data_IF_425556052703
#
_entry.id   IF_425556052703
#
_cell.length_a   1.000
_cell.length_b   1.000
_cell.length_c   1.000
_cell.angle_alpha   90.00
_cell.angle_beta   90.00
_cell.angle_gamma   90.00
#
_symmetry.space_group_name_H-M   'P 1'
#
loop_
_entity.id
_entity.type
_entity.pdbx_description
1 polymer ?
#
# COMPACT_ATOMS: atom_id res chain seq x y z
N UNK A 1 -9.74 -18.73 -4.76
CA UNK A 1 -8.20 -18.69 -4.59
C UNK A 1 -7.86 -18.05 -3.30
N UNK A 2 -7.87 -16.99 -3.88
CA UNK A 2 -7.67 -15.84 -2.54
C UNK A 2 -7.87 -16.03 -0.94
N UNK A 3 -9.14 -16.40 -0.71
CA UNK A 3 -9.81 -16.34 0.43
C UNK A 3 -9.29 -17.61 0.90
N UNK A 4 -8.67 -18.96 0.52
CA UNK A 4 -7.75 -20.08 0.84
C UNK A 4 -6.93 -20.23 1.18
N UNK A 5 -5.77 -18.81 1.00
CA UNK A 5 -4.32 -18.86 0.63
C UNK A 5 -4.49 -18.72 2.68
N UNK A 6 -3.08 -19.49 2.91
CA UNK A 6 -2.61 -19.43 4.51
C UNK A 6 -1.25 -18.91 4.25
N UNK A 7 -1.89 -17.62 4.98
CA UNK A 7 -1.42 -16.67 5.43
C UNK A 7 -0.22 -16.27 6.45
N UNK A 8 0.88 -15.79 6.46
CA UNK A 8 2.05 -15.84 7.06
C UNK A 8 1.35 -15.48 8.80
N UNK A 9 1.78 -15.93 9.69
CA UNK A 9 1.71 -15.87 11.07
C UNK A 9 1.39 -14.12 11.48
N UNK A 10 2.31 -13.32 11.10
CA UNK A 10 2.27 -11.85 10.89
C UNK A 10 0.98 -10.92 10.26
N UNK A 11 0.49 -11.93 9.42
CA UNK A 11 -0.85 -11.26 8.95
C UNK A 11 -1.99 -11.72 9.69
N UNK A 12 -3.17 -11.16 10.39
CA UNK A 12 -3.38 -11.23 11.54
C UNK A 12 -5.07 -11.48 10.67
N UNK A 13 -4.95 -10.92 9.03
CA UNK A 13 -6.45 -11.18 8.55
C UNK A 13 -6.32 -11.73 7.72
N UNK A 14 -7.22 -12.27 6.99
CA UNK A 14 -7.89 -13.01 5.85
C UNK A 14 -7.81 -12.24 5.05
N UNK A 15 -7.69 -12.17 3.91
CA UNK A 15 -8.36 -11.71 2.47
C UNK A 15 -9.30 -11.88 2.56
N UNK A 16 -10.25 -10.65 2.09
CA UNK A 16 -11.50 -10.38 1.66
C UNK A 16 -11.40 -10.84 0.06
N UNK A 17 -12.65 -11.38 -0.57
CA UNK A 17 -12.77 -11.19 -2.17
C UNK A 17 -12.54 -10.18 -2.33
N UNK A 18 -12.09 -10.19 -4.53
CA UNK A 18 -11.99 -9.09 -4.63
C UNK A 18 -12.92 -8.75 -5.17
N UNK A 19 -14.33 -8.85 -4.72
CA UNK A 19 -15.50 -8.22 -5.10
C UNK A 19 -15.45 -7.30 -3.81
N UNK A 20 -15.09 -7.34 -3.10
CA UNK A 20 -15.15 -6.41 -2.18
C UNK A 20 -13.78 -5.16 -1.79
N UNK A 21 -12.78 -5.49 -2.92
CA UNK A 21 -12.32 -4.57 -3.10
C UNK A 21 -12.67 -3.10 -2.73
N UNK A 22 -13.24 -2.46 -2.75
CA UNK A 22 -13.50 -1.03 -2.35
C UNK A 22 -13.50 -1.01 -0.87
N UNK A 23 -13.66 -2.15 -0.28
CA UNK A 23 -13.78 -2.30 1.72
C UNK A 23 -12.49 -2.59 2.23
N UNK A 24 -11.51 -3.19 1.22
CA UNK A 24 -9.86 -3.25 1.66
C UNK A 24 -9.69 -2.31 2.43
N UNK A 25 -9.19 -2.45 3.49
CA UNK A 25 -8.05 -1.84 4.85
C UNK A 25 -6.43 -1.50 3.83
N UNK A 26 -6.30 -0.66 4.32
CA UNK A 26 -4.35 -0.44 3.37
C UNK A 26 -3.49 -1.42 4.15
N UNK A 27 -3.73 -2.44 5.03
CA UNK A 27 -3.31 -3.33 5.95
C UNK A 27 -3.39 -4.31 4.46
N UNK A 28 -4.60 -5.13 4.19
CA UNK A 28 -4.81 -5.53 3.56
C UNK A 28 -4.23 -5.86 1.71
N UNK A 29 -4.14 -4.26 1.40
CA UNK A 29 -3.57 -4.21 0.00
C UNK A 29 -1.62 -4.28 0.12
N UNK A 30 -1.68 -3.32 1.07
CA UNK A 30 0.01 -3.99 1.50
C UNK A 30 -0.09 -5.60 1.79
N UNK A 31 -0.68 -6.48 2.36
CA UNK A 31 -0.38 -7.71 2.64
C UNK A 31 -0.70 -8.16 1.17
N UNK A 32 -1.50 -8.00 0.16
CA UNK A 32 -1.73 -8.53 -0.81
C UNK A 32 -0.30 -7.98 -1.91
N UNK A 33 0.03 -6.80 -1.96
CA UNK A 33 1.15 -6.39 -2.56
C UNK A 33 2.39 -7.26 -2.31
N UNK A 34 2.80 -7.60 -1.02
CA UNK A 34 4.00 -7.93 -1.07
C UNK A 34 4.34 -9.53 -1.46
N UNK A 35 2.60 -10.49 -0.98
CA UNK A 35 3.16 -11.47 0.15
C UNK A 35 2.44 -12.25 -0.93
N UNK A 36 1.34 -11.74 -1.89
CA UNK A 36 0.18 -12.55 -2.44
C UNK A 36 0.11 -12.46 -4.03
N UNK A 37 0.09 -10.75 -4.24
CA UNK A 37 0.30 -10.65 -5.54
C UNK A 37 0.36 -10.62 -6.63
N UNK A 38 1.70 -11.37 -6.81
CA UNK A 38 2.51 -11.79 -8.07
C UNK A 38 1.99 -13.07 -8.24
N UNK A 39 1.52 -14.03 -6.98
CA UNK A 39 1.43 -15.57 -7.64
C UNK A 39 -0.14 -15.42 -8.10
N UNK A 40 -0.69 -14.62 -7.51
CA UNK A 40 -2.45 -14.79 -7.68
C UNK A 40 -2.77 -13.95 -9.26
N UNK A 41 -1.94 -13.01 -9.02
CA UNK A 41 -2.03 -12.26 -10.41
C UNK A 41 -1.65 -12.71 -11.98
N UNK A 42 -1.05 -13.93 -11.28
CA UNK A 42 0.02 -14.58 -12.94
C UNK A 42 -1.14 -15.52 -13.57
N UNK A 43 -1.24 -15.53 -14.86
CA UNK A 43 -2.31 -15.91 -15.02
C UNK A 43 -3.65 -15.61 -15.23
N UNK A 44 -4.30 -14.56 -14.64
CA UNK A 44 -5.31 -13.39 -14.62
C UNK A 44 -5.12 -12.55 -15.41
N UNK A 45 -4.45 -11.71 -15.18
CA UNK A 45 -3.53 -10.78 -16.07
C UNK A 45 -2.93 -11.57 -17.29
N UNK A 46 -3.41 -10.42 -18.47
CA UNK A 46 -2.77 -10.71 -19.40
C UNK A 46 -1.02 -10.19 -19.37
N UNK A 47 -0.48 -10.47 -20.33
CA UNK A 47 1.51 -10.74 -20.37
C UNK A 47 1.81 -9.13 -19.63
N UNK A 48 0.71 -8.14 -20.59
CA UNK A 48 0.91 -6.52 -20.73
C UNK A 48 1.06 -6.19 -19.28
N UNK A 49 -0.23 -6.30 -19.25
CA UNK A 49 -0.45 -6.09 -17.81
C UNK A 49 0.38 -6.35 -16.41
N UNK A 50 0.43 -8.02 -16.44
CA UNK A 50 1.25 -8.42 -15.61
C UNK A 50 2.97 -8.16 -15.23
N UNK A 51 3.36 -7.57 -16.41
CA UNK A 51 4.50 -7.16 -16.53
C UNK A 51 4.58 -6.05 -15.92
N UNK A 52 3.80 -4.58 -16.37
CA UNK A 52 3.51 -3.22 -16.13
C UNK A 52 3.07 -3.34 -14.62
N UNK A 53 2.40 -4.89 -13.98
CA UNK A 53 2.59 -4.84 -12.56
C UNK A 53 3.56 -5.38 -11.65
N UNK A 54 4.18 -5.72 -12.70
CA UNK A 54 5.99 -6.07 -11.93
C UNK A 54 7.02 -4.65 -11.78
N UNK A 55 6.61 -3.81 -12.65
CA UNK A 55 7.93 -2.67 -12.48
C UNK A 55 7.15 -1.74 -10.77
N UNK A 56 5.42 -2.18 -10.83
CA UNK A 56 5.42 -1.37 -9.44
C UNK A 56 5.74 -2.49 -8.54
N UNK A 57 5.46 -3.39 -8.12
CA UNK A 57 5.89 -4.44 -7.24
C UNK A 57 7.09 -4.58 -7.11
N UNK A 58 7.89 -3.82 -7.94
CA UNK A 58 9.44 -4.53 -7.77
C UNK A 58 10.15 -2.71 -7.46
N UNK A 59 9.38 -1.94 -7.87
CA UNK A 59 9.51 -0.63 -7.48
C UNK A 59 9.57 -0.15 -5.50
N UNK A 60 8.00 -0.80 -5.17
CA UNK A 60 7.56 -0.42 -4.06
C UNK A 60 8.40 -1.84 -3.19
N UNK A 61 8.56 -3.25 -3.31
CA UNK A 61 9.38 -3.51 -2.34
C UNK A 61 11.07 -3.24 -2.06
N UNK A 62 11.34 -2.57 -3.22
CA UNK A 62 13.07 -2.06 -3.25
C UNK A 62 12.77 -0.85 -2.32
N UNK A 63 11.33 0.50 -2.18
CA UNK A 63 11.56 1.32 -1.56
C UNK A 63 11.16 0.97 0.09
N UNK A 64 10.63 -0.23 0.08
CA UNK A 64 10.11 -0.94 1.61
C UNK A 64 11.09 -1.01 3.01
N UNK A 65 12.22 -0.59 2.57
CA UNK A 65 13.58 -0.67 3.03
C UNK A 65 15.01 -0.45 2.95
N UNK A 66 15.92 0.29 3.76
CA UNK A 66 16.65 0.76 3.79
C UNK A 66 17.96 -0.10 3.49
N UNK A 67 17.45 -1.74 3.77
CA UNK A 67 18.49 -2.62 3.11
C UNK A 67 18.58 -2.67 1.59
N UNK A 68 17.48 -1.57 1.11
CA UNK A 68 17.71 -1.63 -0.35
C UNK A 68 18.10 -0.74 -0.84
N UNK A 69 18.66 0.39 0.00
CA UNK A 69 18.92 1.83 -0.28
C UNK A 69 19.68 1.96 -1.58
N UNK A 70 20.80 0.71 -1.80
CA UNK A 70 21.66 1.10 -2.95
C UNK A 70 20.85 0.87 -4.49
N UNK A 71 19.86 -0.05 -4.44
CA UNK A 71 18.41 0.06 -5.39
C UNK A 71 18.00 0.88 -5.33
N UNK A 72 17.69 2.34 -4.80
CA UNK A 72 16.96 3.34 -5.12
C UNK A 72 16.51 4.00 -6.03
N UNK A 73 17.81 4.23 -6.51
CA UNK A 73 18.07 4.64 -8.69
C UNK A 73 17.55 3.77 -9.07
N UNK A 74 17.22 2.30 -9.17
CA UNK A 74 16.53 1.50 -9.57
C UNK A 74 15.48 1.54 -9.53
N UNK A 75 14.72 1.87 -8.13
CA UNK A 75 13.63 1.76 -7.90
C UNK A 75 13.04 2.84 -8.36
N UNK A 76 13.35 4.19 -8.07
CA UNK A 76 12.97 5.15 -9.08
C UNK A 76 12.75 5.01 -10.78
N UNK A 77 13.51 4.19 -10.89
CA UNK A 77 13.89 3.99 -12.45
C UNK A 77 12.55 3.11 -12.97
N UNK A 78 11.70 2.05 -12.70
CA UNK A 78 11.00 1.26 -12.30
C UNK A 78 9.76 2.15 -11.99
N UNK A 79 9.31 2.92 -11.21
CA UNK A 79 8.39 3.62 -10.69
C UNK A 79 7.72 4.53 -11.55
N UNK A 80 9.23 5.31 -12.60
CA UNK A 80 8.89 6.51 -13.37
C UNK A 80 7.99 5.60 -14.77
N UNK A 81 9.20 4.48 -14.82
CA UNK A 81 8.66 3.69 -16.18
C UNK A 81 7.07 2.91 -15.56
N UNK A 82 6.98 2.80 -14.77
CA UNK A 82 5.06 2.45 -14.57
C UNK A 82 4.07 3.50 -14.54
N UNK A 83 4.37 4.67 -14.22
CA UNK A 83 3.73 5.68 -14.61
C UNK A 83 3.85 6.12 -15.97
N UNK A 84 5.00 6.51 -16.90
CA UNK A 84 4.54 6.46 -18.39
C UNK A 84 4.02 5.76 -19.08
N UNK A 85 3.98 4.40 -18.83
CA UNK A 85 3.25 3.57 -19.70
C UNK A 85 2.04 3.34 -18.97
N UNK A 86 1.66 3.71 -17.72
CA UNK A 86 0.02 3.82 -17.14
C UNK A 86 -1.23 4.15 -18.21
N UNK A 87 -0.57 5.24 -19.14
CA UNK A 87 -2.26 5.83 -19.90
C UNK A 87 -2.52 4.71 -21.32
N UNK A 88 -1.32 4.54 -21.63
CA UNK A 88 -1.04 3.30 -22.93
C UNK A 88 -1.90 2.33 -22.46
N UNK A 89 -1.92 1.60 -21.27
CA UNK A 89 -1.75 0.71 -20.73
C UNK A 89 -3.26 0.57 -20.63
N UNK A 90 -3.85 1.60 -19.50
CA UNK A 90 -5.36 1.17 -18.72
C UNK A 90 -5.96 2.28 -19.25
N UNK A 91 -5.39 3.20 -20.21
CA UNK A 91 -5.95 4.89 -20.78
C UNK A 91 -5.61 6.33 -19.64
N UNK A 92 -5.93 7.06 -20.17
CA UNK A 92 -5.70 8.47 -19.51
C UNK A 92 -6.43 8.65 -18.87
N UNK A 93 -7.91 8.53 -18.68
CA UNK A 93 -8.70 8.99 -18.04
C UNK A 93 -8.57 8.12 -16.61
N UNK A 94 -7.70 6.98 -16.09
CA UNK A 94 -7.73 6.41 -15.05
C UNK A 94 -6.42 6.70 -14.16
N UNK A 95 -5.46 7.73 -14.79
CA UNK A 95 -4.19 8.72 -14.23
C UNK A 95 -5.07 9.31 -13.06
N UNK A 96 -4.84 8.45 -11.78
CA UNK A 96 -5.48 9.21 -10.73
C UNK A 96 -4.55 10.12 -10.20
N UNK A 97 -4.41 11.13 -9.15
CA UNK A 97 -3.40 12.04 -8.33
C UNK A 97 -2.69 10.78 -7.58
N UNK A 98 -3.13 9.48 -7.30
CA UNK A 98 -2.61 8.59 -6.37
C UNK A 98 -0.96 8.22 -7.45
N UNK A 99 -1.73 7.62 -8.99
CA UNK A 99 -0.27 7.14 -9.97
C UNK A 99 0.30 8.34 -9.83
N UNK A 100 0.18 9.92 -10.08
CA UNK A 100 1.10 10.65 -9.80
C UNK A 100 1.97 11.11 -9.02
N UNK A 101 0.84 10.70 -7.87
CA UNK A 101 2.34 10.82 -6.29
C UNK A 101 3.42 9.85 -6.20
N UNK A 102 3.33 8.27 -7.07
CA UNK A 102 4.30 7.40 -7.05
C UNK A 102 5.57 7.59 -7.77
N UNK A 103 5.27 9.43 -8.46
CA UNK A 103 6.89 10.14 -9.32
C UNK A 103 7.44 10.66 -7.87
N UNK A 104 7.13 10.67 -6.30
CA UNK A 104 7.69 11.52 -4.87
C UNK A 104 8.10 11.06 -4.70
N UNK A 105 7.79 9.34 -4.74
CA UNK A 105 8.39 8.24 -3.38
C UNK A 105 9.69 8.61 -2.85
N UNK A 106 10.61 8.42 -4.51
CA UNK A 106 11.93 8.84 -4.27
C UNK A 106 12.11 10.00 -3.20
N UNK A 107 12.06 11.06 -3.45
CA UNK A 107 12.27 12.27 -3.04
C UNK A 107 11.74 12.34 -1.60
N UNK A 108 10.85 11.86 -1.25
CA UNK A 108 10.04 11.28 0.06
C UNK A 108 11.00 10.62 0.64
N UNK A 109 11.31 9.12 0.90
CA UNK A 109 12.06 8.41 1.18
C UNK A 109 13.49 8.68 1.46
N UNK A 110 13.98 9.47 0.27
CA UNK A 110 15.38 10.10 0.77
C UNK A 110 15.29 11.34 1.92
N UNK A 111 13.98 11.92 2.12
CA UNK A 111 13.97 12.78 3.18
C UNK A 111 13.43 12.66 4.30
N UNK A 112 12.66 11.20 4.68
CA UNK A 112 12.17 10.87 6.11
C UNK A 112 12.15 9.34 6.15
N UNK A 113 12.80 8.54 5.04
CA UNK A 113 13.16 7.51 5.25
C UNK A 113 12.45 6.53 4.44
N UNK A 114 12.49 5.25 4.88
CA UNK A 114 11.47 4.43 4.33
C UNK A 114 10.02 4.62 4.10
N UNK A 115 9.55 3.90 3.41
CA UNK A 115 7.98 4.34 3.13
C UNK A 115 7.18 3.57 4.62
N UNK A 116 7.62 3.00 5.43
CA UNK A 116 6.92 2.91 6.00
C UNK A 116 6.94 3.91 7.58
N UNK A 117 8.10 4.96 7.64
CA UNK A 117 8.27 5.70 8.62
C UNK A 117 7.52 6.60 8.16
N UNK A 118 6.53 7.05 6.38
CA UNK A 118 6.18 8.00 6.79
C UNK A 118 4.76 7.72 6.61
N UNK A 119 4.15 6.42 6.69
CA UNK A 119 2.71 6.18 7.03
C UNK A 119 2.11 6.70 8.34
N UNK A 120 0.45 6.48 7.54
CA UNK A 120 -0.12 6.98 8.92
C UNK A 120 -0.94 5.87 9.53
N UNK A 121 -0.33 4.69 9.37
CA UNK A 121 -0.86 3.68 10.33
C UNK A 121 -0.79 3.79 11.92
N UNK A 122 0.66 4.18 12.30
CA UNK A 122 1.03 4.73 13.61
C UNK A 122 -0.34 5.14 14.39
N UNK A 123 -0.54 6.64 13.79
CA UNK A 123 -1.51 7.71 13.47
C UNK A 123 -3.18 7.21 13.75
N UNK A 124 -3.48 6.17 12.97
CA UNK A 124 -4.79 5.71 13.31
C UNK A 124 -4.90 4.63 13.96
N UNK A 125 -3.83 3.99 14.68
CA UNK A 125 -3.76 3.01 15.77
C UNK A 125 -3.93 3.98 16.68
N UNK A 126 -3.29 4.75 17.05
CA UNK A 126 -3.17 5.50 18.21
C UNK A 126 -4.31 6.31 18.48
N UNK A 127 -5.35 6.73 17.09
CA UNK A 127 -6.77 7.20 17.39
C UNK A 127 -7.65 6.05 17.22
N UNK A 128 -7.72 4.78 17.04
CA UNK A 128 -8.64 4.11 17.39
C UNK A 128 -8.47 3.91 18.80
N UNK A 129 -6.81 4.36 19.71
CA UNK A 129 -6.64 3.72 21.19
C UNK A 129 -7.28 4.84 21.97
N UNK A 130 -7.12 6.53 21.10
CA UNK A 130 -8.20 7.94 21.88
C UNK A 130 -10.04 7.40 22.10
N UNK A 131 -10.10 7.14 20.22
CA UNK A 131 -11.65 6.39 20.28
C UNK A 131 -12.35 5.75 21.53
N UNK A 132 -11.49 4.38 22.03
CA UNK A 132 -11.70 3.51 23.21
C UNK A 132 -11.94 4.23 24.15
N UNK A 133 -11.58 5.27 24.58
CA UNK A 133 -11.66 6.27 26.05
C UNK A 133 -13.39 7.16 26.12
N UNK A 134 -13.70 7.05 24.60
CA UNK A 134 -14.36 8.41 24.45
C UNK A 134 -15.99 7.69 24.08
N UNK A 135 -16.83 7.55 25.03
CA UNK A 135 -18.38 6.96 24.81
C UNK A 135 -19.05 7.07 23.89
N UNK A 136 -18.88 8.95 23.56
CA UNK A 136 -19.45 9.88 22.71
C UNK A 136 -19.06 11.04 22.24
N UNK A 137 -19.42 11.53 20.80
CA UNK A 137 -18.66 12.61 21.07
C UNK A 137 -18.86 14.10 21.66
N UNK A 138 -20.10 13.75 22.46
CA UNK A 138 -20.18 14.83 23.71
C UNK A 138 -19.09 14.89 24.58
N UNK A 139 -18.98 16.01 25.11
CA UNK A 139 -17.28 16.15 26.49
C UNK A 139 -16.23 15.42 26.78
N UNK A 140 -16.17 15.47 24.88
CA UNK A 140 -14.94 14.31 24.64
C UNK A 140 -13.76 14.65 25.47
N UNK A 141 -13.34 15.90 26.07
CA UNK A 141 -12.13 16.55 26.75
C UNK A 141 -12.50 15.68 28.54
N UNK A 142 -13.59 15.95 28.61
CA UNK A 142 -14.09 15.49 29.94
C UNK A 142 -13.84 13.89 30.28
N UNK A 143 -14.24 12.92 29.30
CA UNK A 143 -14.23 11.98 29.65
C UNK A 143 -13.06 11.51 29.40
N UNK A 144 -12.19 12.04 28.78
CA UNK A 144 -10.42 11.19 28.18
C UNK A 144 -9.73 12.02 29.38
N UNK A 145 -10.04 12.88 30.03
CA UNK A 145 -9.21 13.28 31.76
C UNK A 145 -9.78 12.43 32.51
N UNK A 146 -10.99 11.75 32.97
CA UNK A 146 -11.79 11.68 34.19
C UNK A 146 -11.42 10.02 34.31
N UNK A 147 -10.63 9.24 33.25
CA UNK A 147 -10.57 8.07 33.04
C UNK A 147 -9.09 7.05 33.30
#
# INVERSE_FOLDING_TARGET
MLMNIKLLAEIHRKFRSFRDLKYWKGSEFSSFLFYVSIVVLRGILNDQHYKHFLLYFCSITLFSSEVYKEHFSLANTLIKLFVKQYKDIYGPEFISSNVHNLLHIYKEDDQFGPLHTISSYVFENELQRIKRFLRCGSKSLEKAINR
#
